data_IF_975069185696
#
_entry.id   IF_975069185696
#
_cell.length_a   1.000
_cell.length_b   1.000
_cell.length_c   1.000
_cell.angle_alpha   90.00
_cell.angle_beta   90.00
_cell.angle_gamma   90.00
#
_symmetry.space_group_name_H-M   'P 1'
#
loop_
_entity.id
_entity.type
_entity.pdbx_description
1 polymer ?
#
# COMPACT_ATOMS: atom_id res chain seq x y z
N UNK A 1 -14.15 8.94 10.18
CA UNK A 1 -13.35 9.90 8.99
C UNK A 1 -12.55 8.75 7.64
N UNK A 2 -13.34 7.78 7.07
CA UNK A 2 -12.46 6.80 6.32
C UNK A 2 -12.03 7.85 5.19
N UNK A 3 -10.61 8.28 5.59
CA UNK A 3 -9.69 8.80 4.63
C UNK A 3 -9.70 7.91 3.16
N UNK A 4 -9.85 8.75 2.17
CA UNK A 4 -9.50 7.92 0.75
C UNK A 4 -8.74 6.72 1.14
N UNK A 5 -8.67 5.39 1.40
CA UNK A 5 -8.09 4.50 1.45
C UNK A 5 -7.04 4.04 0.30
N UNK A 6 -7.10 4.67 -0.85
CA UNK A 6 -6.35 3.88 -1.66
C UNK A 6 -5.98 5.72 -2.76
N UNK A 7 -5.10 6.12 -3.21
CA UNK A 7 -5.10 6.84 -4.59
C UNK A 7 -3.93 6.43 -5.53
N UNK A 8 -4.02 7.35 -6.77
CA UNK A 8 -3.69 6.94 -7.85
C UNK A 8 -2.21 6.53 -7.60
N UNK A 9 -1.46 5.70 -8.08
CA UNK A 9 0.12 5.13 -7.71
C UNK A 9 -0.02 4.23 -6.72
N UNK A 10 -0.89 3.80 -6.00
CA UNK A 10 -1.11 3.07 -4.42
C UNK A 10 -0.33 1.66 -5.39
N UNK A 11 0.17 0.68 -4.75
CA UNK A 11 0.26 -0.50 -5.14
C UNK A 11 -0.20 -1.50 -4.20
N UNK A 12 -1.43 -2.57 -5.14
CA UNK A 12 -1.93 -3.48 -4.18
C UNK A 12 -2.35 -4.70 -5.22
N UNK A 13 -3.09 -5.56 -4.05
CA UNK A 13 -2.88 -7.40 -4.51
C UNK A 13 -4.73 -7.02 -4.57
N UNK A 14 -4.92 -7.53 -4.95
CA UNK A 14 -6.79 -7.65 -5.04
C UNK A 14 -7.00 -9.67 -4.10
N UNK A 15 -8.46 -10.05 -4.03
CA UNK A 15 -8.88 -11.27 -3.45
C UNK A 15 -9.32 -12.17 -4.90
N UNK A 16 -9.32 -11.90 -5.85
CA UNK A 16 -8.94 -12.34 -7.05
C UNK A 16 -10.39 -12.28 -7.68
N UNK A 17 -11.45 -11.30 -7.02
CA UNK A 17 -13.57 -11.44 -7.61
C UNK A 17 -13.00 -10.20 -8.39
N UNK A 18 -12.35 -8.93 -8.46
CA UNK A 18 -12.25 -8.11 -9.87
C UNK A 18 -11.87 -8.77 -11.14
N UNK A 19 -12.58 -8.63 -12.23
CA UNK A 19 -12.99 -9.19 -12.91
C UNK A 19 -11.36 -9.24 -14.23
N UNK A 20 -10.58 -10.31 -14.22
CA UNK A 20 -9.55 -10.28 -15.21
C UNK A 20 -8.34 -10.51 -14.04
N UNK A 21 -8.82 -9.91 -12.40
CA UNK A 21 -7.67 -9.93 -11.65
C UNK A 21 -7.26 -11.29 -11.32
N UNK A 22 -6.08 -11.37 -10.66
CA UNK A 22 -5.05 -12.78 -9.85
C UNK A 22 -5.17 -12.80 -8.68
N UNK A 23 -5.53 -13.73 -7.35
CA UNK A 23 -4.55 -13.16 -6.18
C UNK A 23 -3.17 -13.49 -6.00
N UNK A 24 -2.41 -12.46 -5.36
CA UNK A 24 -0.99 -12.51 -5.18
C UNK A 24 -0.51 -11.75 -6.69
N UNK A 25 -0.61 -11.02 -6.84
CA UNK A 25 -0.52 -10.30 -8.23
C UNK A 25 -0.38 -8.64 -7.85
N UNK A 26 0.23 -8.28 -8.09
CA UNK A 26 0.25 -6.55 -7.87
C UNK A 26 -0.19 -5.71 -8.78
N UNK A 27 -0.97 -5.10 -8.76
CA UNK A 27 -1.88 -4.04 -9.79
C UNK A 27 -1.08 -2.54 -8.82
N UNK A 28 -1.57 -1.53 -9.58
CA UNK A 28 -1.62 -0.29 -9.69
C UNK A 28 -2.86 0.35 -9.95
N UNK A 29 -3.02 1.58 -8.46
CA UNK A 29 -4.42 2.19 -8.49
C UNK A 29 -3.74 3.44 -9.46
N UNK A 30 -4.72 3.51 -10.55
CA UNK A 30 -4.61 4.04 -12.04
C UNK A 30 -5.73 5.42 -11.46
N UNK A 31 -7.11 5.11 -10.91
CA UNK A 31 -8.01 6.04 -10.21
C UNK A 31 -8.62 5.40 -9.03
N UNK A 32 -9.00 6.60 -8.06
CA UNK A 32 -10.06 6.14 -6.75
C UNK A 32 -11.18 6.96 -6.89
N UNK A 33 -12.03 6.65 -6.79
CA UNK A 33 -13.73 6.95 -6.31
C UNK A 33 -14.33 6.76 -5.16
N UNK A 34 -13.97 6.98 -3.87
CA UNK A 34 -14.23 6.93 -2.66
C UNK A 34 -15.88 7.19 -2.64
N UNK A 35 -16.43 8.06 -3.25
CA UNK A 35 -17.50 8.46 -3.26
C UNK A 35 -18.90 7.33 -3.90
N UNK A 36 -18.31 6.47 -4.52
CA UNK A 36 -19.10 5.34 -5.63
C UNK A 36 -19.71 4.77 -4.52
N UNK A 37 -20.80 4.29 -4.76
CA UNK A 37 -21.69 3.44 -3.95
C UNK A 37 -22.89 2.34 -4.64
N UNK A 38 -23.22 1.21 -4.22
CA UNK A 38 -23.67 0.03 -4.92
C UNK A 38 -24.59 -0.33 -3.80
N UNK A 39 -25.62 -0.33 -3.42
CA UNK A 39 -26.99 -1.21 -2.78
C UNK A 39 -26.86 -2.45 -3.02
N UNK A 40 -26.42 -3.22 -2.33
CA UNK A 40 -26.70 -4.43 -2.56
C UNK A 40 -28.30 -4.95 -1.71
N UNK A 41 -28.92 -5.96 -3.05
CA UNK A 41 -30.47 -6.00 -2.74
C UNK A 41 -30.79 -7.27 -2.10
N UNK A 42 -29.82 -8.40 -1.41
CA UNK A 42 -30.01 -9.33 -0.96
C UNK A 42 -29.92 -8.72 0.53
N UNK A 43 -28.89 -7.93 0.50
CA UNK A 43 -28.93 -7.75 2.36
C UNK A 43 -29.18 -6.29 3.10
N UNK A 44 -29.32 -4.94 1.58
CA UNK A 44 -30.01 -3.35 1.94
C UNK A 44 -27.96 -3.17 2.12
N UNK A 45 -26.94 -3.87 2.35
CA UNK A 45 -25.76 -3.44 2.62
C UNK A 45 -25.32 -2.88 1.19
N UNK A 46 -24.77 -1.31 1.59
CA UNK A 46 -24.06 -0.32 0.65
C UNK A 46 -22.14 -1.05 0.26
N UNK A 47 -21.98 -1.24 -0.85
CA UNK A 47 -20.80 -1.16 -1.06
C UNK A 47 -20.13 0.07 -1.31
N UNK A 48 -18.91 0.56 -0.64
CA UNK A 48 -18.59 1.94 -0.90
C UNK A 48 -17.00 2.17 -1.16
N UNK A 49 -16.68 2.64 -2.35
CA UNK A 49 -15.65 3.23 -2.38
C UNK A 49 -15.04 2.16 -4.02
N UNK A 50 -15.01 2.62 -5.18
CA UNK A 50 -14.24 1.82 -6.16
C UNK A 50 -12.79 2.39 -6.58
N UNK A 51 -11.99 1.54 -7.24
CA UNK A 51 -10.88 1.72 -7.83
C UNK A 51 -10.62 1.53 -9.20
N UNK A 52 -10.06 1.94 -10.02
CA UNK A 52 -9.45 1.40 -11.25
C UNK A 52 -8.10 0.86 -11.01
N UNK A 53 -7.61 -0.34 -11.45
CA UNK A 53 -6.90 -1.12 -11.40
C UNK A 53 -6.13 -1.20 -12.69
N UNK A 54 -4.39 -1.01 -12.94
CA UNK A 54 -3.74 -1.04 -14.03
C UNK A 54 -2.63 -2.27 -13.74
N UNK A 55 -2.23 -2.68 -14.66
CA UNK A 55 -0.74 -3.36 -14.19
C UNK A 55 0.20 -2.89 -14.22
N UNK A 56 1.21 -3.40 -13.00
CA UNK A 56 2.16 -3.46 -12.72
C UNK A 56 3.41 -4.23 -12.18
N UNK A 57 2.77 -5.61 -12.02
CA UNK A 57 3.56 -6.92 -12.26
C UNK A 57 3.51 -7.86 -13.43
N UNK A 58 2.33 -7.81 -14.02
CA UNK A 58 1.95 -8.87 -15.47
C UNK A 58 2.65 -7.39 -16.06
N UNK A 59 3.49 -7.95 -17.19
CA UNK A 59 3.76 -7.26 -18.28
C UNK A 59 3.15 -7.27 -19.56
N UNK A 60 3.07 -8.57 -19.70
CA UNK A 60 2.72 -8.97 -21.36
C UNK A 60 1.27 -9.97 -20.78
N UNK A 61 1.06 -10.41 -22.13
CA UNK A 61 -0.50 -10.72 -23.10
C UNK A 61 -0.38 -12.39 -22.66
N UNK A 62 -0.51 -13.14 -21.25
CA UNK A 62 0.10 -14.60 -20.43
C UNK A 62 0.25 -14.77 -19.74
N UNK A 63 0.79 -13.19 -18.73
CA UNK A 63 1.28 -13.71 -17.46
C UNK A 63 -0.16 -13.69 -16.93
N UNK A 64 0.29 -14.05 -15.42
CA UNK A 64 -0.90 -14.55 -14.60
C UNK A 64 -1.36 -12.85 -14.30
N UNK A 65 -3.32 -12.90 -14.28
CA UNK A 65 -3.53 -11.88 -13.75
C UNK A 65 -3.73 -10.51 -14.65
N UNK A 66 -2.35 -10.66 -16.46
CA UNK A 66 -2.40 -9.52 -16.74
C UNK A 66 -4.00 -8.88 -17.23
N UNK A 67 -3.98 -7.72 -17.47
CA UNK A 67 -5.18 -6.91 -17.59
C UNK A 67 -5.16 -6.39 -19.16
N UNK A 68 -5.71 -6.94 -20.08
CA UNK A 68 -5.78 -6.26 -21.36
C UNK A 68 -6.92 -4.72 -21.39
N UNK A 69 -6.56 -4.35 -20.46
CA UNK A 69 -6.87 -2.86 -20.17
C UNK A 69 -7.38 -2.93 -18.75
N UNK A 70 -7.94 -1.90 -18.28
CA UNK A 70 -8.11 -1.58 -17.01
C UNK A 70 -9.25 -2.00 -16.45
N UNK A 71 -8.92 -2.90 -15.04
CA UNK A 71 -9.93 -3.03 -14.05
C UNK A 71 -10.63 -2.56 -13.32
N UNK A 72 -12.10 -2.77 -13.21
CA UNK A 72 -12.76 -1.89 -12.13
C UNK A 72 -13.18 -2.27 -10.70
N UNK A 73 -12.26 -2.02 -9.56
CA UNK A 73 -12.96 -2.99 -8.36
C UNK A 73 -13.17 -2.01 -7.54
N UNK A 74 -14.20 -3.20 -6.49
CA UNK A 74 -14.22 -2.29 -4.88
C UNK A 74 -13.13 -2.14 -4.12
N UNK A 75 -13.38 -1.27 -3.54
CA UNK A 75 -12.37 -1.12 -2.32
C UNK A 75 -12.55 -2.31 -1.00
N UNK A 76 -13.32 -3.30 -0.72
CA UNK A 76 -13.86 -4.00 -0.22
C UNK A 76 -12.71 -5.86 -0.59
N UNK A 77 -12.31 -5.89 -2.06
CA UNK A 77 -11.80 -7.08 -2.95
C UNK A 77 -10.22 -6.08 -3.09
N UNK A 78 -9.98 -4.94 -2.43
CA UNK A 78 -8.68 -4.87 -2.63
C UNK A 78 -8.12 -5.10 -1.20
N UNK A 79 -6.69 -5.78 -1.60
CA UNK A 79 -5.88 -6.20 -0.50
C UNK A 79 -4.54 -5.50 -0.32
N UNK A 80 -4.21 -4.79 0.93
CA UNK A 80 -3.14 -4.03 1.17
C UNK A 80 -1.84 -4.99 1.31
N UNK A 81 -0.90 -4.13 0.34
CA UNK A 81 0.20 -5.32 0.73
C UNK A 81 1.50 -5.07 1.43
N UNK A 82 1.70 -6.15 2.64
CA UNK A 82 1.71 -5.66 4.03
C UNK A 82 3.57 -5.22 3.81
N UNK A 83 4.27 -3.80 4.54
CA UNK A 83 5.16 -3.33 4.57
C UNK A 83 6.53 -5.02 5.09
N UNK A 84 7.20 -4.97 4.13
CA UNK A 84 8.53 -5.91 5.01
C UNK A 84 10.21 -5.59 4.68
N UNK A 85 10.89 -6.54 5.60
CA UNK A 85 12.37 -5.78 5.34
C UNK A 85 12.57 -5.94 3.94
N UNK A 86 12.51 -6.65 3.27
CA UNK A 86 12.73 -7.02 1.71
C UNK A 86 12.44 -6.01 0.63
N UNK A 87 11.13 -5.28 1.03
CA UNK A 87 10.41 -4.36 0.21
C UNK A 87 10.73 -2.85 0.46
N UNK A 88 11.77 -3.36 1.80
CA UNK A 88 12.24 -1.48 2.55
C UNK A 88 13.42 -1.88 2.00
N UNK A 89 14.57 -2.82 1.67
CA UNK A 89 15.93 -2.70 1.07
C UNK A 89 16.03 -2.36 -0.27
N UNK A 90 15.03 -3.29 -0.73
CA UNK A 90 14.62 -3.25 -2.51
C UNK A 90 14.34 -1.92 -2.95
N UNK A 91 14.16 -0.84 -2.18
CA UNK A 91 13.50 0.44 -2.34
C UNK A 91 14.88 1.29 -1.40
N UNK A 92 15.65 0.77 -1.34
CA UNK A 92 16.93 1.49 -0.88
C UNK A 92 17.25 2.22 0.59
N UNK A 93 16.19 1.28 1.08
CA UNK A 93 16.29 2.04 2.60
C UNK A 93 17.50 0.92 3.12
N UNK A 94 18.73 1.53 4.42
CA UNK A 94 19.63 1.21 4.72
C UNK A 94 19.22 0.70 6.15
N UNK A 95 19.01 -1.01 6.43
CA UNK A 95 19.09 -1.26 7.91
C UNK A 95 20.29 -0.99 8.77
N UNK A 96 19.97 -0.54 10.35
CA UNK A 96 20.74 -0.30 10.98
C UNK A 96 20.27 -1.38 12.40
N UNK A 97 20.36 -1.75 12.90
CA UNK A 97 20.55 -2.23 14.19
C UNK A 97 20.64 -1.62 15.93
N UNK A 98 19.69 -1.37 16.16
CA UNK A 98 19.75 -0.80 17.89
C UNK A 98 20.11 -1.92 18.65
N UNK A 99 19.22 -2.82 18.82
CA UNK A 99 19.15 -3.79 19.83
C UNK A 99 18.46 -5.09 19.22
N UNK A 100 18.69 -6.17 19.77
CA UNK A 100 18.62 -7.60 19.62
C UNK A 100 16.88 -7.57 19.32
N UNK A 101 16.09 -6.77 19.87
CA UNK A 101 14.87 -6.71 18.78
C UNK A 101 13.90 -5.50 18.64
N UNK A 102 14.94 -4.86 17.80
CA UNK A 102 15.11 -3.16 16.93
C UNK A 102 15.52 -3.03 15.81
N UNK A 103 15.31 -2.30 14.76
CA UNK A 103 16.06 -1.64 14.09
C UNK A 103 15.87 -0.33 13.28
N UNK A 104 16.59 0.21 13.11
CA UNK A 104 16.12 1.22 11.87
C UNK A 104 15.93 0.87 10.81
N UNK A 105 15.36 1.73 9.79
CA UNK A 105 15.70 1.85 8.50
C UNK A 105 15.89 3.33 7.62
N UNK A 106 16.45 3.66 7.42
CA UNK A 106 16.65 4.74 6.72
C UNK A 106 16.88 5.15 5.35
N UNK A 107 16.40 6.62 4.95
CA UNK A 107 16.42 6.85 3.41
C UNK A 107 16.01 8.33 3.57
N UNK A 108 16.93 8.71 2.68
CA UNK A 108 16.64 10.12 2.33
C UNK A 108 16.28 11.27 3.72
N UNK A 109 17.58 11.03 4.76
CA UNK A 109 16.92 11.59 6.09
C UNK A 109 15.67 11.80 6.81
N UNK A 110 14.46 10.13 6.48
CA UNK A 110 13.94 9.45 7.29
C UNK A 110 14.38 8.51 7.76
N UNK A 111 13.40 8.19 8.68
CA UNK A 111 13.58 6.78 9.85
C UNK A 111 12.23 6.19 9.55
N UNK A 112 12.83 4.94 10.04
CA UNK A 112 11.69 3.78 10.39
C UNK A 112 11.83 2.98 11.56
N UNK A 113 11.10 2.89 12.15
CA UNK A 113 11.59 2.19 13.71
C UNK A 113 10.87 0.79 13.15
N UNK A 114 11.72 -0.52 13.60
CA UNK A 114 11.26 -1.94 13.14
C UNK A 114 11.31 -2.57 14.61
N UNK A 115 10.07 -3.33 15.48
CA UNK A 115 10.12 -3.82 16.38
C UNK A 115 9.98 -5.03 16.39
N UNK A 116 10.44 -6.28 16.51
CA UNK A 116 10.53 -7.61 16.10
C UNK A 116 9.52 -8.34 17.21
N UNK A 117 9.07 -7.70 18.10
CA UNK A 117 8.17 -8.05 19.11
C UNK A 117 6.84 -7.66 19.03
N UNK A 118 6.37 -6.93 17.87
CA UNK A 118 4.93 -6.61 17.43
C UNK A 118 4.84 -6.99 15.83
N UNK A 119 6.38 -6.82 15.12
CA UNK A 119 6.57 -6.90 13.89
C UNK A 119 5.62 -5.81 12.96
N UNK A 120 5.85 -4.67 13.91
CA UNK A 120 5.33 -3.33 13.07
C UNK A 120 6.35 -2.50 12.76
N UNK A 121 6.25 -1.55 11.31
CA UNK A 121 7.01 -0.43 11.40
C UNK A 121 5.83 0.75 11.65
N UNK A 122 7.03 2.22 12.44
CA UNK A 122 7.07 3.11 13.07
C UNK A 122 7.01 4.10 11.78
N UNK A 123 6.75 5.13 11.52
CA UNK A 123 7.66 6.41 11.22
C UNK A 123 7.70 7.50 12.15
N UNK A 124 8.78 7.78 12.75
CA UNK A 124 9.10 8.53 14.06
C UNK A 124 10.02 9.81 13.78
N UNK A 125 9.18 10.86 13.55
CA UNK A 125 9.54 12.27 13.37
C UNK A 125 10.65 12.47 14.65
N UNK A 126 11.24 12.46 14.94
CA UNK A 126 13.02 12.65 15.91
C UNK A 126 12.97 14.30 15.90
N UNK A 127 12.11 15.03 15.50
CA UNK A 127 12.21 16.67 15.77
C UNK A 127 11.80 16.30 17.63
N UNK A 128 12.52 16.32 18.40
CA UNK A 128 11.97 16.41 19.77
C UNK A 128 11.35 17.21 20.70
N UNK A 129 10.57 17.86 20.06
CA UNK A 129 9.33 18.83 20.07
C UNK A 129 7.99 18.70 19.74
N UNK A 130 7.79 17.57 19.17
CA UNK A 130 6.64 16.61 18.73
C UNK A 130 6.53 15.59 18.49
N UNK A 131 6.84 14.48 19.43
CA UNK A 131 6.78 13.15 18.62
C UNK A 131 5.39 12.53 18.11
N UNK A 132 5.23 12.83 16.51
CA UNK A 132 4.70 12.25 15.50
C UNK A 132 5.07 10.69 15.82
N UNK A 133 4.57 10.17 16.18
CA UNK A 133 4.77 8.15 15.94
C UNK A 133 3.25 7.74 14.79
N UNK A 134 4.01 7.31 13.50
CA UNK A 134 2.99 6.74 13.04
C UNK A 134 3.06 5.20 12.44
N UNK A 135 1.62 4.07 12.51
CA UNK A 135 2.32 2.82 12.10
C UNK A 135 2.33 2.79 11.20
N UNK A 136 2.97 2.26 9.92
CA UNK A 136 2.68 2.04 8.97
C UNK A 136 2.65 0.53 8.15
N UNK A 137 1.61 -0.03 8.48
CA UNK A 137 1.32 -1.27 8.24
C UNK A 137 1.23 -1.92 6.52
N UNK A 138 1.61 -1.17 5.65
CA UNK A 138 1.18 -1.26 4.38
C UNK A 138 2.09 -0.50 3.45
N UNK A 139 2.32 -1.17 2.44
CA UNK A 139 3.25 -0.63 1.31
C UNK A 139 2.34 0.88 0.84
N UNK A 140 1.34 1.01 1.00
CA UNK A 140 1.15 2.06 0.58
C UNK A 140 0.07 3.00 1.40
N UNK A 141 0.59 2.67 2.85
CA UNK A 141 0.87 3.52 3.46
C UNK A 141 2.15 4.63 3.91
N UNK A 142 3.04 3.49 3.34
CA UNK A 142 4.66 4.45 3.05
C UNK A 142 4.18 5.22 1.83
N UNK A 143 4.00 5.02 0.82
CA UNK A 143 3.57 5.54 -0.44
C UNK A 143 3.04 7.39 -0.01
N UNK A 144 1.66 7.08 0.85
CA UNK A 144 0.68 8.01 1.11
C UNK A 144 2.05 9.38 2.23
N UNK A 145 2.90 8.89 2.87
CA UNK A 145 3.80 9.16 3.63
C UNK A 145 4.69 10.07 3.09
N UNK A 146 5.55 8.96 2.21
CA UNK A 146 6.60 10.11 1.12
C UNK A 146 6.61 10.66 0.25
N UNK A 147 4.26 10.74 -0.06
CA UNK A 147 4.01 11.61 -1.33
C UNK A 147 3.61 12.93 -0.50
N UNK A 148 3.18 13.05 0.87
CA UNK A 148 2.75 13.54 1.46
C UNK A 148 3.81 14.89 1.85
N UNK A 149 5.05 14.13 1.89
CA UNK A 149 6.36 15.08 2.61
C UNK A 149 6.87 15.41 1.26
N UNK A 150 6.39 15.62 -0.01
CA UNK A 150 6.99 15.81 -1.36
C UNK A 150 8.67 14.71 -1.95
N UNK A 151 8.44 13.65 -1.07
CA UNK A 151 9.64 12.68 -1.73
C UNK A 151 9.35 11.63 -3.04
N UNK A 152 9.92 11.09 -3.41
CA UNK A 152 9.69 10.03 -4.55
C UNK A 152 8.63 8.59 -3.36
N UNK A 153 7.39 8.51 -4.16
CA UNK A 153 6.38 7.56 -3.59
C UNK A 153 6.78 6.27 -4.41
N UNK A 154 7.44 6.00 -5.50
CA UNK A 154 7.07 5.02 -6.16
C UNK A 154 8.17 3.76 -5.78
N UNK A 155 7.27 2.51 -5.88
CA UNK A 155 7.94 1.95 -4.95
C UNK A 155 8.03 0.45 -6.13
N UNK A 156 9.19 -0.63 -5.52
CA UNK A 156 9.33 -1.74 -6.07
C UNK A 156 8.51 -2.85 -4.84
N UNK A 157 7.94 -3.64 -5.10
CA UNK A 157 7.46 -4.60 -4.15
C UNK A 157 8.01 -6.15 -4.36
#
# INVERSE_FOLDING_TARGET
MELNKYIPGDLVMTNGVPFGTSKNVVYRVAESDPSKTLLKFDDESTIKGAVRLENYEAKELGDKGYLSGDCGAWVKDIVPIPITTKILEKNGWKKSKINDCAYFYYKDGLFLTYTSKDGKFWFDDFDYSSSICVELPYVHSLQHLLFGIGLNSEMEV
#
